data_IF_335679340585
#
_entry.id   IF_335679340585
#
_cell.length_a   1.000
_cell.length_b   1.000
_cell.length_c   1.000
_cell.angle_alpha   90.00
_cell.angle_beta   90.00
_cell.angle_gamma   90.00
#
_symmetry.space_group_name_H-M   'P 1'
#
loop_
_entity.id
_entity.type
_entity.pdbx_description
1 polymer ?
#
# COMPACT_ATOMS: atom_id res chain seq x y z
N UNK A 1 13.12 -0.03 -11.95
CA UNK A 1 13.21 -1.77 -12.83
C UNK A 1 12.49 -1.44 -14.07
N UNK A 2 13.12 -1.70 -15.07
CA UNK A 2 12.29 -1.22 -16.43
C UNK A 2 11.40 -2.53 -16.51
N UNK A 3 10.09 -2.35 -16.74
CA UNK A 3 9.11 -2.91 -16.95
C UNK A 3 8.82 -3.68 -18.29
N UNK A 4 8.85 -5.08 -18.25
CA UNK A 4 9.06 -6.21 -19.93
C UNK A 4 7.26 -5.95 -20.14
N UNK A 5 7.43 -6.26 -21.39
CA UNK A 5 5.82 -7.01 -21.81
C UNK A 5 6.01 -7.85 -21.89
N UNK A 6 5.19 -8.83 -21.86
CA UNK A 6 5.23 -10.66 -22.45
C UNK A 6 3.74 -10.24 -23.09
N UNK A 7 3.53 -10.84 -24.71
CA UNK A 7 2.29 -11.45 -25.19
C UNK A 7 1.77 -12.46 -24.78
N UNK A 8 2.39 -13.57 -24.14
CA UNK A 8 1.46 -14.33 -23.49
C UNK A 8 1.27 -14.84 -22.12
N UNK A 9 0.14 -14.96 -21.53
CA UNK A 9 0.06 -15.54 -20.11
C UNK A 9 0.97 -16.67 -20.19
N UNK A 10 1.62 -16.73 -18.91
CA UNK A 10 2.44 -17.53 -18.10
C UNK A 10 2.58 -18.47 -17.03
N UNK A 11 2.80 -19.19 -16.74
CA UNK A 11 2.61 -19.72 -15.14
C UNK A 11 4.21 -20.19 -14.71
N UNK A 12 4.82 -19.84 -13.56
CA UNK A 12 6.11 -20.46 -13.25
C UNK A 12 6.45 -20.53 -11.76
N UNK A 13 6.40 -21.33 -11.01
CA UNK A 13 6.49 -21.48 -9.73
C UNK A 13 8.03 -20.27 -8.77
N UNK A 14 8.32 -19.29 -9.72
CA UNK A 14 9.39 -18.88 -9.48
C UNK A 14 8.75 -16.89 -9.36
N UNK A 15 7.61 -16.74 -10.06
CA UNK A 15 6.93 -15.98 -9.72
C UNK A 15 5.68 -15.40 -9.12
N UNK A 16 5.61 -14.55 -8.61
CA UNK A 16 4.32 -14.16 -7.84
C UNK A 16 3.31 -13.12 -9.04
N UNK A 17 2.32 -13.78 -9.10
CA UNK A 17 1.07 -13.00 -9.99
C UNK A 17 0.53 -12.04 -9.03
N UNK A 18 0.45 -10.74 -9.98
CA UNK A 18 -0.80 -9.93 -9.05
C UNK A 18 -1.63 -9.08 -9.67
N UNK A 19 -2.92 -8.79 -9.20
CA UNK A 19 -3.84 -7.91 -10.12
C UNK A 19 -3.12 -6.72 -10.48
N UNK A 20 -3.49 -6.07 -11.60
CA UNK A 20 -3.15 -4.84 -12.43
C UNK A 20 -4.41 -4.29 -12.04
N UNK A 21 -4.50 -3.65 -10.88
CA UNK A 21 -5.37 -2.66 -10.68
C UNK A 21 -5.71 -1.62 -11.38
N UNK A 22 -6.59 -0.91 -11.76
CA UNK A 22 -6.63 0.41 -12.73
C UNK A 22 -7.34 1.76 -11.83
N UNK A 23 -6.19 2.58 -11.75
CA UNK A 23 -6.42 3.39 -10.86
C UNK A 23 -5.20 4.73 -10.75
N UNK A 24 -4.90 5.02 -9.35
CA UNK A 24 -3.37 6.75 -9.03
C UNK A 24 -2.86 5.64 -8.51
N UNK A 25 -1.70 5.41 -8.81
CA UNK A 25 -0.62 5.27 -8.05
C UNK A 25 -0.57 5.92 -7.12
N UNK A 26 -0.23 5.59 -6.01
CA UNK A 26 -0.01 6.34 -4.72
C UNK A 26 1.07 5.58 -3.89
N UNK A 27 2.25 6.19 -3.12
CA UNK A 27 2.59 5.97 -2.00
C UNK A 27 1.97 6.79 -0.71
N UNK A 28 1.76 5.63 -0.05
CA UNK A 28 0.94 5.97 1.68
C UNK A 28 2.38 6.28 2.47
N UNK A 29 2.37 7.15 3.05
CA UNK A 29 3.04 7.42 4.47
C UNK A 29 1.78 8.02 5.33
N UNK A 30 2.55 7.02 6.88
CA UNK A 30 2.27 7.27 7.65
C UNK A 30 2.79 7.31 8.74
N UNK A 31 2.25 7.80 9.48
CA UNK A 31 3.45 8.92 10.86
C UNK A 31 2.66 9.84 11.71
N UNK A 32 3.02 10.33 12.26
CA UNK A 32 3.04 10.76 13.53
C UNK A 32 1.74 12.05 13.05
N UNK A 33 2.23 12.78 11.94
CA UNK A 33 0.97 13.62 11.53
C UNK A 33 -0.27 13.27 10.88
N UNK A 34 -0.16 12.07 10.67
CA UNK A 34 -1.14 11.33 9.88
C UNK A 34 -0.70 10.60 8.69
N UNK A 35 -1.96 10.23 7.83
CA UNK A 35 -1.70 9.70 6.79
C UNK A 35 -1.88 10.77 5.32
N UNK A 36 -0.87 10.59 4.26
CA UNK A 36 -0.85 11.43 3.00
C UNK A 36 -0.38 10.49 2.50
N UNK A 37 -1.39 10.84 1.14
CA UNK A 37 -0.37 9.76 -0.11
C UNK A 37 -0.30 10.70 -1.09
N UNK A 38 0.87 10.04 -1.61
CA UNK A 38 1.47 10.82 -2.43
C UNK A 38 2.14 10.41 -3.96
N UNK A 39 1.49 11.13 -5.14
CA UNK A 39 1.93 10.80 -6.46
C UNK A 39 3.15 10.15 -6.96
N UNK A 40 3.33 9.53 -7.96
CA UNK A 40 4.63 9.45 -8.52
C UNK A 40 5.43 10.37 -8.76
N UNK A 41 4.94 11.29 -9.25
CA UNK A 41 5.53 12.70 -9.53
C UNK A 41 5.57 13.93 -8.20
N UNK A 42 5.68 12.75 -6.68
CA UNK A 42 5.63 13.71 -5.29
C UNK A 42 5.31 14.31 -5.08
N UNK A 43 3.83 14.67 -6.10
CA UNK A 43 2.73 15.59 -5.30
C UNK A 43 1.85 14.95 -4.28
N UNK A 44 1.02 15.38 -3.32
CA UNK A 44 0.52 14.86 -2.59
C UNK A 44 -1.30 15.16 -3.12
N UNK A 45 -1.93 13.95 -2.97
CA UNK A 45 -3.30 13.89 -3.18
C UNK A 45 -3.67 14.82 -2.48
N UNK A 46 -4.27 16.02 -2.59
CA UNK A 46 -5.26 17.11 -1.72
C UNK A 46 -6.95 16.46 -1.92
N UNK A 47 -6.66 16.06 -2.95
CA UNK A 47 -8.03 15.64 -3.63
C UNK A 47 -9.02 14.40 -2.83
N UNK A 48 -8.54 13.90 -2.05
CA UNK A 48 -8.79 12.69 -0.90
C UNK A 48 -8.44 12.67 0.61
N UNK A 49 -8.84 13.92 1.03
CA UNK A 49 -9.28 14.11 2.66
C UNK A 49 -9.66 13.10 3.33
N UNK A 50 -11.29 12.68 2.84
CA UNK A 50 -11.60 11.66 3.91
C UNK A 50 -11.07 9.94 3.47
N UNK A 51 -10.60 9.50 2.08
CA UNK A 51 -9.70 8.29 2.40
C UNK A 51 -8.49 8.53 3.67
N UNK A 52 -8.06 9.23 3.95
CA UNK A 52 -7.00 9.66 4.47
C UNK A 52 -7.66 9.36 6.10
N UNK A 53 -8.46 9.79 6.18
CA UNK A 53 -9.12 9.95 7.57
C UNK A 53 -9.46 7.87 7.97
N UNK A 54 -10.20 7.77 7.10
CA UNK A 54 -10.02 6.16 6.98
C UNK A 54 -8.93 5.37 7.24
N UNK A 55 -8.37 5.52 6.42
CA UNK A 55 -6.62 4.99 5.99
C UNK A 55 -5.76 4.96 8.05
N UNK A 56 -6.18 6.46 8.32
CA UNK A 56 -5.79 7.12 9.57
C UNK A 56 -5.98 6.33 10.36
N UNK A 57 -7.47 5.66 10.46
CA UNK A 57 -8.18 4.68 11.60
C UNK A 57 -7.86 3.50 11.29
N UNK A 58 -7.61 2.73 10.39
CA UNK A 58 -7.46 1.30 10.07
C UNK A 58 -5.70 1.39 9.95
N UNK A 59 -4.80 1.83 9.80
CA UNK A 59 -3.39 2.13 10.48
C UNK A 59 -3.54 1.98 11.78
N UNK A 60 -4.55 2.42 12.74
CA UNK A 60 -4.39 2.92 13.78
C UNK A 60 -3.28 3.26 15.00
N UNK A 61 -2.31 4.31 14.32
CA UNK A 61 -1.34 4.91 14.49
C UNK A 61 0.17 4.04 13.78
N UNK A 62 -0.07 3.03 13.34
CA UNK A 62 1.34 2.69 12.58
C UNK A 62 2.01 3.12 11.59
N UNK A 63 3.43 3.59 11.67
CA UNK A 63 3.84 4.11 11.08
C UNK A 63 4.44 3.53 10.19
N UNK A 64 4.60 3.63 8.81
CA UNK A 64 4.71 2.58 7.82
C UNK A 64 4.86 3.55 6.24
N UNK A 65 5.63 2.94 5.30
CA UNK A 65 5.50 3.08 3.96
C UNK A 65 4.95 2.47 3.07
N UNK A 66 3.87 2.53 2.63
CA UNK A 66 3.45 1.40 1.54
C UNK A 66 3.07 1.93 0.18
N UNK A 67 3.22 0.84 -0.88
CA UNK A 67 3.17 1.27 -1.86
C UNK A 67 1.40 0.89 -2.84
N UNK A 68 1.01 1.06 -3.22
CA UNK A 68 -0.43 0.83 -3.89
C UNK A 68 -0.84 1.65 -4.75
N UNK A 69 -2.61 1.48 -5.28
CA UNK A 69 -2.98 2.05 -5.83
C UNK A 69 -4.38 2.99 -5.36
N UNK A 70 -4.29 3.94 -5.37
CA UNK A 70 -5.96 4.56 -5.35
C UNK A 70 -7.21 4.26 -6.33
N UNK A 71 -7.97 3.43 -5.92
CA UNK A 71 -8.93 2.81 -6.83
C UNK A 71 -10.45 3.00 -6.31
N UNK A 72 -11.46 3.11 -7.37
CA UNK A 72 -12.65 2.94 -6.83
C UNK A 72 -13.27 1.50 -7.04
N UNK A 73 -14.13 1.11 -6.46
CA UNK A 73 -14.79 -0.41 -7.09
C UNK A 73 -15.91 -0.55 -6.49
N UNK A 74 -16.57 -1.07 -7.70
CA UNK A 74 -17.97 -1.69 -7.51
C UNK A 74 -18.43 -2.47 -6.60
N UNK A 75 -19.91 -2.93 -5.99
CA UNK A 75 -20.13 -4.05 -5.49
C UNK A 75 -19.72 -5.32 -5.56
N UNK A 76 -19.21 -5.63 -6.71
CA UNK A 76 -18.45 -7.08 -7.11
C UNK A 76 -16.96 -6.48 -6.91
N UNK A 77 -16.24 -5.53 -6.30
CA UNK A 77 -15.02 -5.66 -6.57
C UNK A 77 -14.48 -5.21 -7.62
N UNK A 78 -15.05 -5.05 -8.53
CA UNK A 78 -14.30 -4.00 -9.82
C UNK A 78 -13.83 -3.01 -10.15
N UNK A 79 -12.77 -3.03 -10.34
CA UNK A 79 -12.33 -0.83 -10.48
C UNK A 79 -13.20 -0.08 -11.16
N UNK A 80 -13.01 0.79 -11.14
CA UNK A 80 -14.16 2.15 -11.76
C UNK A 80 -13.70 3.10 -12.12
N UNK A 81 -12.34 3.49 -12.97
CA UNK A 81 -11.84 4.13 -12.72
C UNK A 81 -12.18 5.65 -13.14
N UNK A 82 -13.13 5.48 -14.01
CA UNK A 82 -14.10 6.86 -14.23
C UNK A 82 -14.75 7.22 -12.75
N UNK A 83 -15.32 6.44 -11.86
CA UNK A 83 -15.95 7.01 -10.72
C UNK A 83 -14.48 7.56 -9.76
N UNK A 84 -13.32 7.14 -9.73
CA UNK A 84 -12.38 7.58 -9.29
C UNK A 84 -11.78 8.88 -10.15
N UNK A 85 -11.50 9.36 -11.20
CA UNK A 85 -11.21 9.97 -12.16
C UNK A 85 -12.52 11.23 -11.83
N UNK A 86 -14.04 11.04 -11.70
CA UNK A 86 -15.16 11.84 -11.70
C UNK A 86 -15.22 12.42 -10.05
N UNK A 87 -14.75 11.71 -9.45
CA UNK A 87 -15.07 11.79 -8.15
C UNK A 87 -16.91 11.26 -7.68
N UNK A 88 -17.14 10.12 -8.27
CA UNK A 88 -18.47 9.94 -8.21
C UNK A 88 -18.96 8.44 -6.72
N UNK A 89 -17.52 8.38 -6.51
CA UNK A 89 -17.27 7.61 -5.40
C UNK A 89 -16.01 7.70 -4.01
N UNK A 90 -16.39 7.25 -3.38
CA UNK A 90 -15.13 7.33 -2.35
C UNK A 90 -14.30 6.16 -2.68
N UNK A 91 -12.93 6.50 -2.54
CA UNK A 91 -11.71 5.20 -3.23
C UNK A 91 -11.40 4.64 -2.05
N UNK A 92 -10.67 3.39 -2.06
CA UNK A 92 -9.97 2.57 -1.61
C UNK A 92 -8.56 2.67 -1.81
N UNK A 93 -7.58 2.75 -0.88
CA UNK A 93 -6.44 2.06 -1.15
C UNK A 93 -5.82 0.91 -0.61
N UNK A 94 -5.37 0.19 -1.93
CA UNK A 94 -4.85 -1.15 -1.94
C UNK A 94 -3.56 -0.83 -2.42
N UNK A 95 -3.10 -1.68 -1.04
CA UNK A 95 -1.70 -1.62 -0.81
C UNK A 95 -1.06 -2.73 -1.00
N UNK A 96 0.00 -3.08 -1.96
CA UNK A 96 0.52 -4.03 -2.79
C UNK A 96 1.72 -4.58 -2.18
N UNK A 97 2.50 -3.27 -1.95
CA UNK A 97 3.92 -3.51 -1.47
C UNK A 97 4.21 -2.62 -0.21
N UNK A 98 4.59 -3.07 0.82
CA UNK A 98 5.21 -2.55 1.80
C UNK A 98 7.12 -2.06 1.57
N UNK A 99 7.20 -0.46 1.95
CA UNK A 99 9.03 0.06 1.71
C UNK A 99 9.72 0.65 3.15
N UNK A 100 8.60 0.89 3.95
CA UNK A 100 9.04 0.77 5.29
C UNK A 100 8.20 0.08 6.62
N UNK A 101 8.46 -0.13 7.82
CA UNK A 101 8.09 -0.52 8.82
C UNK A 101 8.17 0.03 10.07
N UNK A 102 8.01 0.73 10.71
CA UNK A 102 8.55 1.06 12.34
C UNK A 102 8.01 0.08 13.15
N UNK A 103 7.19 -0.66 12.99
CA UNK A 103 6.61 -1.44 14.00
C UNK A 103 6.90 -3.03 13.83
N UNK A 104 7.56 -3.46 13.09
CA UNK A 104 8.38 -4.13 13.31
C UNK A 104 9.38 -5.05 14.47
N UNK A 105 8.40 -5.86 15.23
CA UNK A 105 8.98 -6.10 16.66
C UNK A 105 9.72 -7.12 16.10
N UNK A 106 10.56 -6.82 16.67
CA UNK A 106 11.98 -8.42 16.60
C UNK A 106 11.90 -9.07 17.77
N UNK A 107 11.20 -10.26 17.67
CA UNK A 107 11.29 -11.10 19.08
C UNK A 107 12.79 -11.26 19.60
N UNK A 108 13.73 -11.10 18.92
CA UNK A 108 15.28 -10.76 19.60
C UNK A 108 15.67 -9.61 19.93
N UNK A 109 15.80 -9.52 21.21
CA UNK A 109 16.24 -8.26 22.15
C UNK A 109 17.33 -7.67 21.71
N UNK A 110 18.11 -8.40 20.67
CA UNK A 110 19.57 -8.06 19.74
C UNK A 110 19.28 -6.62 18.90
N UNK A 111 18.23 -6.87 18.06
CA UNK A 111 17.89 -6.65 17.18
C UNK A 111 17.18 -5.22 17.42
N UNK A 112 16.73 -4.87 18.61
CA UNK A 112 16.01 -3.12 19.53
C UNK A 112 17.09 -2.25 18.71
N UNK A 113 18.39 -2.04 18.30
CA UNK A 113 19.16 -0.97 18.26
C UNK A 113 19.19 -1.01 16.72
N UNK A 114 19.10 -1.34 15.88
CA UNK A 114 18.51 -1.43 14.25
C UNK A 114 17.27 -0.38 14.05
N UNK A 115 16.16 -0.50 15.27
CA UNK A 115 14.65 -0.27 14.60
C UNK A 115 14.14 1.21 15.32
N UNK A 116 15.36 1.96 16.04
CA UNK A 116 14.62 3.16 16.10
C UNK A 116 14.63 4.19 14.87
N UNK A 117 14.65 3.66 14.11
CA UNK A 117 14.52 4.69 12.65
C UNK A 117 13.51 4.02 11.99
N UNK A 118 12.39 3.05 12.17
CA UNK A 118 11.91 1.99 11.18
C UNK A 118 12.68 1.46 10.05
N UNK A 119 12.66 -0.13 9.74
CA UNK A 119 13.04 -0.83 8.75
C UNK A 119 12.67 -0.06 7.72
N UNK A 120 13.33 -0.26 6.89
CA UNK A 120 13.61 -0.11 5.37
C UNK A 120 13.58 -1.49 4.54
N UNK A 121 12.19 -1.83 4.29
CA UNK A 121 12.01 -3.21 3.81
C UNK A 121 12.47 -3.22 2.21
N UNK A 122 12.76 -2.43 1.68
CA UNK A 122 12.97 -2.72 0.07
C UNK A 122 14.37 -3.62 -0.16
N UNK A 123 15.13 -3.71 0.82
CA UNK A 123 16.36 -4.63 0.49
C UNK A 123 15.55 -6.31 0.55
N UNK A 124 14.77 -6.14 1.06
CA UNK A 124 14.23 -7.37 1.83
C UNK A 124 13.49 -8.48 0.54
N UNK A 125 13.34 -9.84 0.60
CA UNK A 125 12.70 -10.14 -0.99
C UNK A 125 11.54 -10.18 -0.52
N UNK A 126 10.83 -10.12 -2.21
CA UNK A 126 9.19 -9.77 -2.13
C UNK A 126 8.27 -10.15 -1.18
N UNK A 127 9.23 -12.15 -1.19
CA UNK A 127 7.62 -12.61 -0.74
C UNK A 127 7.87 -12.44 0.86
N UNK A 128 8.92 -11.96 1.65
CA UNK A 128 8.86 -11.43 2.57
C UNK A 128 8.44 -9.61 3.43
N UNK A 129 8.33 -9.07 2.01
CA UNK A 129 7.58 -7.56 1.93
C UNK A 129 5.72 -8.14 2.09
N UNK A 130 5.67 -8.95 1.18
CA UNK A 130 4.31 -9.43 1.02
C UNK A 130 3.77 -9.97 2.71
N UNK A 131 4.42 -10.96 3.36
CA UNK A 131 4.06 -11.32 4.66
C UNK A 131 4.19 -9.94 5.46
N UNK A 132 5.06 -8.68 5.43
CA UNK A 132 4.47 -8.06 6.48
C UNK A 132 3.44 -7.29 6.41
N UNK A 133 3.36 -6.88 4.99
CA UNK A 133 1.97 -6.05 4.45
C UNK A 133 1.15 -7.02 4.83
N UNK A 134 0.78 -7.91 4.97
CA UNK A 134 -0.70 -8.85 5.58
C UNK A 134 -0.49 -8.63 7.03
N UNK A 135 0.12 -8.01 7.64
CA UNK A 135 0.34 -7.53 9.11
C UNK A 135 -0.33 -6.35 8.99
N UNK A 136 -0.21 -5.45 7.98
CA UNK A 136 -0.19 -3.93 8.48
C UNK A 136 -1.96 -3.96 7.63
N UNK A 137 -2.12 -4.56 7.04
CA UNK A 137 -3.97 -4.34 6.16
C UNK A 137 -4.24 -5.86 7.10
N UNK A 138 -5.76 -4.35 7.31
CA UNK A 138 -6.61 -5.29 8.42
C UNK A 138 -7.56 -5.81 7.44
N UNK A 139 -8.40 -6.97 8.21
CA UNK A 139 -8.37 -8.14 7.33
C UNK A 139 -10.34 -7.26 7.14
N UNK A 140 -10.58 -5.97 7.52
CA UNK A 140 -11.95 -5.67 6.87
C UNK A 140 -11.20 -3.99 7.74
N UNK A 141 -10.72 -3.38 6.34
CA UNK A 141 -10.25 -2.28 6.28
C UNK A 141 -11.57 -1.13 5.91
N UNK A 142 -12.07 -0.30 6.19
CA UNK A 142 -12.55 1.06 6.12
C UNK A 142 -12.26 1.65 4.88
N UNK A 143 -10.95 1.62 4.63
CA UNK A 143 -10.49 2.24 3.30
C UNK A 143 -8.76 1.45 3.28
N UNK A 144 -8.48 0.60 3.24
CA UNK A 144 -6.86 0.36 3.12
C UNK A 144 -7.61 -1.54 3.03
N UNK A 145 -6.82 -1.93 1.12
CA UNK A 145 -7.16 -3.11 1.47
C UNK A 145 -5.73 -3.85 0.99
#
# INVERSE_FOLDING_TARGET
MPLSRRAEPFNHPDWLFEIKWDGFRAVLHSDSEGVRLVSRNGNTFKSFPGPCEGLTRDLKGRRCVLDGEIVCLDSYGKPQFRHLLFRRAEPFFYAFDILRDEHARSDDEDETRRFRNGEDTRYLPLTERKLRLRRVVPKKGERLL
#
